data_IF_818883133323
#
_entry.id   IF_818883133323
#
_cell.length_a   1.000
_cell.length_b   1.000
_cell.length_c   1.000
_cell.angle_alpha   90.00
_cell.angle_beta   90.00
_cell.angle_gamma   90.00
#
_symmetry.space_group_name_H-M   'P 1'
#
loop_
_entity.id
_entity.type
_entity.pdbx_description
1 polymer ?
#
# COMPACT_ATOMS: atom_id res chain seq x y z
N UNK A 1 22.38 31.41 -13.07
CA UNK A 1 22.45 31.11 -14.15
C UNK A 1 21.24 31.00 -15.45
N UNK A 2 21.38 31.36 -16.60
CA UNK A 2 20.12 30.88 -17.33
C UNK A 2 19.51 30.26 -17.49
N UNK A 3 18.23 30.10 -17.37
CA UNK A 3 17.49 29.08 -17.54
C UNK A 3 17.10 29.04 -19.18
N UNK A 4 17.02 28.05 -19.99
CA UNK A 4 16.83 27.56 -20.80
C UNK A 4 15.75 26.59 -21.14
N UNK A 5 14.72 26.72 -22.03
CA UNK A 5 13.80 25.81 -22.56
C UNK A 5 14.27 24.71 -23.05
N UNK A 6 13.79 23.12 -22.39
CA UNK A 6 14.44 22.03 -23.38
C UNK A 6 13.56 21.75 -24.57
N UNK A 7 12.84 21.91 -24.90
CA UNK A 7 12.17 22.17 -26.05
C UNK A 7 12.05 23.15 -27.06
N UNK A 8 12.15 24.06 -26.90
CA UNK A 8 12.18 25.34 -27.96
C UNK A 8 13.36 25.84 -27.94
N UNK A 9 14.50 25.71 -26.50
CA UNK A 9 16.11 26.49 -26.31
C UNK A 9 15.48 28.12 -26.37
N UNK A 10 14.47 28.47 -26.34
CA UNK A 10 14.26 29.76 -25.67
C UNK A 10 14.67 30.00 -24.27
N UNK A 11 15.19 31.59 -24.18
CA UNK A 11 15.61 31.69 -22.69
C UNK A 11 14.61 31.76 -21.84
N UNK A 12 14.40 31.53 -20.51
CA UNK A 12 13.54 32.08 -19.62
C UNK A 12 14.16 32.75 -18.69
N UNK A 13 13.55 33.79 -18.63
CA UNK A 13 13.79 34.65 -17.79
C UNK A 13 13.80 35.01 -16.91
N UNK A 14 14.20 35.55 -15.25
CA UNK A 14 13.65 35.14 -14.06
C UNK A 14 12.08 35.53 -13.53
N UNK A 15 11.68 36.13 -14.22
CA UNK A 15 10.07 36.83 -13.57
C UNK A 15 9.28 35.78 -14.74
N UNK A 16 10.13 34.99 -15.86
CA UNK A 16 8.74 34.37 -16.32
C UNK A 16 8.12 32.92 -15.93
N UNK A 17 7.01 32.52 -16.16
CA UNK A 17 6.93 31.08 -15.53
C UNK A 17 7.34 30.10 -16.08
N UNK A 18 7.73 29.20 -15.52
CA UNK A 18 8.51 27.46 -16.01
C UNK A 18 8.05 26.44 -15.11
N UNK A 19 8.09 25.28 -15.85
CA UNK A 19 7.80 24.32 -15.25
C UNK A 19 9.42 22.91 -15.17
N UNK A 20 9.81 22.98 -14.12
CA UNK A 20 10.58 21.80 -13.98
C UNK A 20 10.31 20.43 -13.91
N UNK A 21 11.01 19.85 -14.59
CA UNK A 21 11.11 18.14 -14.55
C UNK A 21 11.79 17.34 -13.53
N UNK A 22 11.75 16.18 -13.60
CA UNK A 22 12.46 15.61 -12.50
C UNK A 22 14.07 15.55 -12.81
N UNK A 23 14.27 15.36 -14.22
CA UNK A 23 15.40 15.38 -14.43
C UNK A 23 16.20 16.77 -14.86
N UNK A 24 15.57 17.86 -14.15
CA UNK A 24 16.07 19.43 -13.86
C UNK A 24 16.03 19.82 -15.30
N UNK A 25 14.96 19.37 -16.51
CA UNK A 25 14.61 20.43 -17.32
C UNK A 25 13.67 21.41 -17.18
N UNK A 26 13.42 22.15 -18.46
CA UNK A 26 12.80 23.08 -17.89
C UNK A 26 11.75 23.24 -19.30
N UNK A 27 10.73 23.52 -19.06
CA UNK A 27 9.78 24.05 -20.41
C UNK A 27 9.22 25.63 -20.06
N UNK A 28 9.55 26.54 -21.33
CA UNK A 28 8.77 28.36 -20.96
C UNK A 28 7.52 27.91 -21.04
N UNK A 29 7.00 29.20 -20.55
CA UNK A 29 5.63 29.74 -20.70
C UNK A 29 4.88 29.53 -21.76
N UNK A 30 5.58 30.01 -23.05
CA UNK A 30 4.73 29.61 -24.35
C UNK A 30 4.66 28.14 -24.41
N UNK A 31 5.60 27.06 -24.46
CA UNK A 31 5.52 25.77 -24.52
C UNK A 31 4.49 25.90 -23.39
N UNK A 32 4.09 25.74 -22.30
CA UNK A 32 3.29 24.74 -21.04
C UNK A 32 1.85 25.84 -21.63
N UNK A 33 1.36 26.72 -22.47
CA UNK A 33 0.21 27.11 -23.20
C UNK A 33 0.11 26.14 -24.36
N UNK A 34 0.98 26.22 -25.09
CA UNK A 34 0.85 25.69 -26.22
C UNK A 34 0.56 24.01 -26.12
N UNK A 35 1.05 22.79 -25.07
CA UNK A 35 0.76 21.92 -24.71
C UNK A 35 -0.30 21.59 -23.06
N UNK A 36 -0.65 22.76 -22.74
CA UNK A 36 -1.91 22.26 -21.99
C UNK A 36 -1.68 22.21 -20.73
N UNK A 37 -0.34 22.77 -20.10
CA UNK A 37 -0.15 22.65 -18.82
C UNK A 37 -0.53 23.99 -18.08
N UNK A 38 -0.99 24.79 -18.16
CA UNK A 38 -1.98 26.25 -18.25
C UNK A 38 -3.20 25.79 -18.02
N UNK A 39 -3.77 26.78 -16.98
CA UNK A 39 -5.66 26.40 -17.05
C UNK A 39 -5.79 26.75 -17.85
N UNK A 40 -5.36 28.13 -19.15
CA UNK A 40 -6.59 28.37 -20.28
C UNK A 40 -4.98 29.41 -20.90
N UNK A 41 -5.84 29.96 -22.38
CA UNK A 41 -4.18 30.62 -23.12
C UNK A 41 -3.79 32.30 -21.97
N UNK A 42 -5.01 32.41 -21.09
CA UNK A 42 -4.12 33.50 -20.19
C UNK A 42 -3.57 33.48 -19.34
N UNK A 43 -3.94 32.45 -18.82
CA UNK A 43 -2.97 31.98 -17.38
C UNK A 43 -1.29 31.19 -17.80
N UNK A 44 -0.80 31.80 -17.25
CA UNK A 44 1.30 31.68 -18.08
C UNK A 44 1.57 31.11 -16.86
N UNK A 45 1.22 30.61 -15.31
CA UNK A 45 1.37 29.84 -14.66
C UNK A 45 0.90 28.35 -15.37
N UNK A 46 1.95 27.02 -14.73
CA UNK A 46 1.11 25.62 -14.98
C UNK A 46 0.07 25.77 -13.27
N UNK A 47 -0.30 24.60 -14.19
CA UNK A 47 -1.47 24.26 -12.95
C UNK A 47 -0.83 23.39 -12.02
N UNK A 48 -1.33 23.32 -10.79
CA UNK A 48 -0.89 22.33 -9.68
C UNK A 48 -0.77 21.42 -10.15
N UNK A 49 -1.88 20.44 -11.08
CA UNK A 49 -1.47 19.01 -11.81
C UNK A 49 -0.51 18.88 -12.28
N UNK A 50 0.02 19.38 -13.39
CA UNK A 50 0.70 20.27 -14.12
C UNK A 50 2.18 20.26 -13.42
N UNK A 51 2.32 20.74 -12.20
CA UNK A 51 3.70 21.07 -11.41
C UNK A 51 3.77 19.20 -10.91
N UNK A 52 2.26 18.82 -10.47
CA UNK A 52 2.85 17.64 -9.20
C UNK A 52 3.37 16.59 -10.46
N UNK A 53 2.94 16.59 -12.29
CA UNK A 53 3.45 15.47 -12.91
C UNK A 53 4.36 15.65 -13.62
N UNK A 54 5.02 16.98 -13.28
CA UNK A 54 6.85 17.45 -13.67
C UNK A 54 7.35 16.95 -12.79
N UNK A 55 7.15 17.01 -11.47
CA UNK A 55 7.83 16.46 -10.52
C UNK A 55 8.21 14.99 -10.53
N UNK A 56 6.85 13.97 -10.97
CA UNK A 56 7.18 12.72 -10.77
C UNK A 56 7.69 12.29 -12.40
N UNK A 57 7.73 12.75 -13.59
CA UNK A 57 7.91 12.86 -14.98
C UNK A 57 9.53 13.29 -15.52
N UNK A 58 10.08 12.64 -16.52
CA UNK A 58 11.05 13.14 -17.03
C UNK A 58 10.94 13.82 -18.08
N UNK A 59 11.85 15.07 -18.49
CA UNK A 59 11.31 15.56 -19.68
C UNK A 59 11.56 14.46 -21.62
N UNK A 60 11.66 13.61 -21.05
CA UNK A 60 11.82 12.15 -21.65
C UNK A 60 10.53 11.87 -22.13
N UNK A 61 9.40 11.80 -21.14
CA UNK A 61 8.18 11.75 -21.08
C UNK A 61 7.16 12.54 -21.72
N UNK A 62 7.58 13.93 -21.19
CA UNK A 62 6.95 14.84 -22.37
C UNK A 62 7.23 14.77 -23.60
N UNK A 63 8.64 14.33 -24.18
CA UNK A 63 8.60 14.33 -25.38
C UNK A 63 7.97 13.06 -26.12
N UNK A 64 7.85 12.14 -25.29
CA UNK A 64 7.05 10.79 -25.81
C UNK A 64 5.26 11.54 -25.65
N UNK A 65 4.62 12.05 -24.83
CA UNK A 65 3.53 12.54 -24.84
C UNK A 65 3.31 13.64 -26.23
N UNK A 66 4.62 14.10 -26.78
CA UNK A 66 4.57 15.36 -27.68
C UNK A 66 4.68 14.40 -29.43
N UNK A 67 5.37 13.36 -29.24
CA UNK A 67 5.58 12.26 -30.15
C UNK A 67 3.78 11.74 -30.51
N UNK A 68 3.32 11.43 -29.30
CA UNK A 68 2.34 10.76 -29.44
C UNK A 68 0.78 11.54 -30.06
N UNK A 69 1.23 12.98 -29.97
CA UNK A 69 0.45 13.90 -30.52
C UNK A 69 -0.46 14.41 -29.53
N UNK A 70 -0.53 14.16 -28.21
CA UNK A 70 -0.93 14.32 -26.77
C UNK A 70 -0.84 15.63 -26.43
N UNK A 71 -1.85 16.48 -26.09
CA UNK A 71 -1.38 17.37 -24.82
C UNK A 71 -2.27 17.12 -23.37
N UNK A 72 -0.92 18.01 -22.43
CA UNK A 72 -1.26 17.59 -21.21
C UNK A 72 -2.70 17.29 -20.34
N UNK A 73 -3.70 17.79 -20.62
CA UNK A 73 -5.40 17.53 -20.49
C UNK A 73 -5.57 15.58 -21.05
N UNK A 74 -5.29 15.59 -22.22
CA UNK A 74 -5.55 14.42 -22.90
C UNK A 74 -4.47 13.18 -21.89
N UNK A 75 -2.97 13.22 -21.40
CA UNK A 75 -2.79 12.49 -20.46
C UNK A 75 -4.03 12.47 -18.86
N UNK A 76 -4.19 13.57 -18.60
CA UNK A 76 -4.72 13.95 -17.35
C UNK A 76 -6.08 12.70 -17.77
N UNK A 77 -6.69 12.94 -18.75
CA UNK A 77 -7.91 12.20 -18.69
C UNK A 77 -7.64 10.44 -19.05
N UNK A 78 -6.17 10.11 -19.52
CA UNK A 78 -6.01 8.50 -20.03
C UNK A 78 -5.83 8.54 -18.31
N UNK A 79 -5.24 9.45 -17.30
CA UNK A 79 -4.59 9.01 -15.77
C UNK A 79 -6.38 8.62 -14.95
N UNK A 80 -7.13 9.30 -15.59
CA UNK A 80 -8.27 8.95 -14.64
C UNK A 80 -8.86 7.68 -15.12
N UNK A 81 -9.11 7.41 -17.11
CA UNK A 81 -9.60 6.54 -17.26
C UNK A 81 -8.71 5.02 -16.59
N UNK A 82 -7.28 4.99 -16.77
CA UNK A 82 -6.65 3.89 -16.12
C UNK A 82 -6.47 3.83 -14.90
N UNK A 83 -7.18 4.83 -14.17
CA UNK A 83 -7.19 4.71 -12.73
C UNK A 83 -8.77 3.96 -12.16
N UNK A 84 -9.80 4.02 -13.61
CA UNK A 84 -11.18 3.49 -13.36
C UNK A 84 -10.73 1.60 -13.78
N UNK A 85 -9.82 1.13 -14.30
CA UNK A 85 -9.40 0.09 -15.40
C UNK A 85 -8.51 -0.77 -14.73
N UNK A 86 -7.82 -0.26 -13.45
CA UNK A 86 -7.11 -0.76 -12.74
C UNK A 86 -7.84 -1.55 -11.99
N UNK A 87 -8.40 -3.06 -11.85
CA UNK A 87 -7.98 -4.61 -11.76
C UNK A 87 -6.82 -4.40 -11.28
N UNK A 88 -5.98 -4.31 -10.56
CA UNK A 88 -4.77 -4.58 -10.21
C UNK A 88 -4.71 -6.45 -10.04
N UNK A 89 -4.51 -6.88 -10.97
CA UNK A 89 -4.04 -8.40 -10.77
C UNK A 89 -3.23 -8.89 -10.10
N UNK A 90 -3.01 -9.35 -9.25
CA UNK A 90 -1.98 -10.15 -8.13
C UNK A 90 -1.12 -10.69 -9.46
N UNK A 91 -0.64 -10.07 -10.15
CA UNK A 91 0.30 -10.73 -11.58
C UNK A 91 1.78 -10.56 -10.81
N UNK A 92 2.65 -11.72 -10.11
CA UNK A 92 3.71 -11.68 -9.91
C UNK A 92 4.78 -11.51 -10.88
N UNK A 93 4.55 -11.20 -12.05
CA UNK A 93 5.33 -11.03 -13.24
C UNK A 93 5.93 -9.10 -13.23
N UNK A 94 5.14 -8.26 -12.28
CA UNK A 94 5.84 -6.85 -12.38
C UNK A 94 6.80 -6.75 -12.18
N UNK A 95 7.68 -6.04 -12.93
CA UNK A 95 8.92 -5.83 -12.43
C UNK A 95 9.93 -4.86 -11.16
N UNK A 96 8.52 -4.27 -10.82
CA UNK A 96 8.67 -3.62 -9.25
C UNK A 96 8.54 -4.47 -8.24
N UNK A 97 7.59 -5.42 -8.40
CA UNK A 97 7.34 -6.62 -7.48
C UNK A 97 8.27 -7.31 -7.25
N UNK A 98 8.88 -7.80 -8.34
CA UNK A 98 10.15 -8.62 -8.64
C UNK A 98 11.57 -7.44 -7.97
N UNK A 99 11.93 -6.47 -8.41
CA UNK A 99 12.89 -5.33 -7.90
C UNK A 99 13.13 -5.42 -6.26
N UNK A 100 11.63 -5.45 -5.78
CA UNK A 100 11.15 -5.28 -4.49
C UNK A 100 11.57 -6.52 -3.58
N UNK A 101 11.21 -7.42 -4.16
CA UNK A 101 11.54 -8.63 -3.62
C UNK A 101 12.70 -9.02 -3.42
N UNK A 102 14.02 -8.91 -4.77
CA UNK A 102 15.45 -8.87 -4.79
C UNK A 102 15.78 -7.83 -3.30
N UNK A 103 15.48 -6.63 -2.85
CA UNK A 103 15.44 -5.77 -2.28
C UNK A 103 15.27 -6.56 -0.77
N UNK A 104 14.20 -6.79 -0.33
CA UNK A 104 13.95 -7.50 0.80
C UNK A 104 14.90 -8.96 0.81
N UNK A 105 15.00 -9.15 0.17
CA UNK A 105 15.81 -10.55 -0.27
C UNK A 105 17.40 -10.29 0.74
N UNK A 106 17.68 -9.03 0.18
CA UNK A 106 18.92 -8.04 0.94
C UNK A 106 18.57 -7.83 2.40
N UNK A 107 17.86 -7.81 2.86
CA UNK A 107 17.60 -7.26 3.88
C UNK A 107 18.14 -8.19 5.13
N UNK A 108 18.84 -7.36 6.33
CA UNK A 108 19.04 -8.40 7.82
C UNK A 108 18.07 -8.32 8.35
N UNK A 109 17.09 -9.40 8.25
CA UNK A 109 15.42 -9.41 9.05
C UNK A 109 15.54 -10.63 8.99
N UNK A 110 14.69 -11.17 9.72
CA UNK A 110 14.37 -12.62 9.75
C UNK A 110 13.52 -13.24 8.67
N UNK A 111 14.18 -14.94 8.69
CA UNK A 111 13.44 -14.91 6.57
C UNK A 111 11.71 -14.93 6.98
N UNK A 112 11.20 -15.04 8.08
CA UNK A 112 9.78 -15.38 8.10
C UNK A 112 8.89 -14.19 7.96
N UNK A 113 9.65 -12.68 8.34
CA UNK A 113 9.22 -11.58 7.49
C UNK A 113 9.67 -11.34 6.22
N UNK A 114 11.01 -11.91 5.66
CA UNK A 114 10.97 -11.55 4.67
C UNK A 114 9.90 -12.25 3.52
N UNK A 115 9.88 -13.43 3.86
CA UNK A 115 8.99 -14.36 3.18
C UNK A 115 7.31 -14.18 3.29
N UNK A 116 6.76 -13.35 4.26
CA UNK A 116 5.40 -12.42 4.72
C UNK A 116 5.61 -11.41 3.78
N UNK A 117 6.83 -10.77 3.47
CA UNK A 117 6.99 -9.27 2.92
C UNK A 117 6.55 -9.02 1.37
N UNK A 118 7.56 -10.89 0.78
CA UNK A 118 7.27 -11.40 -0.43
C UNK A 118 6.17 -11.17 -0.50
N UNK A 119 5.10 -12.74 -0.08
CA UNK A 119 4.43 -13.44 0.03
C UNK A 119 3.45 -12.22 -0.24
N UNK A 120 3.23 -11.37 0.88
CA UNK A 120 2.41 -10.26 0.81
C UNK A 120 2.54 -9.09 -0.73
N UNK A 121 3.68 -9.66 -2.04
CA UNK A 121 3.61 -8.09 -2.98
C UNK A 121 4.32 -7.20 -2.75
N UNK A 122 4.58 -6.74 -1.34
CA UNK A 122 5.22 -5.76 -1.07
C UNK A 122 6.26 -5.04 -2.48
N UNK A 123 5.91 -3.45 -2.71
CA UNK A 123 6.89 -2.84 -3.34
C UNK A 123 7.33 -1.57 -3.40
N UNK A 124 6.23 -0.73 -2.71
CA UNK A 124 6.25 0.68 -2.46
C UNK A 124 7.11 1.27 -0.70
N UNK A 125 8.30 0.57 -0.55
CA UNK A 125 8.32 1.19 0.84
C UNK A 125 10.11 1.77 0.63
N UNK A 126 10.55 2.31 1.84
CA UNK A 126 11.26 3.69 1.49
C UNK A 126 12.26 3.37 2.89
N UNK A 127 12.39 2.34 3.42
CA UNK A 127 12.76 1.71 4.85
C UNK A 127 14.14 0.96 4.18
N UNK A 128 15.11 0.99 5.50
CA UNK A 128 16.38 0.23 5.09
C UNK A 128 16.45 -0.80 6.31
N UNK A 129 17.88 -1.28 6.25
CA UNK A 129 18.08 -2.40 7.42
C UNK A 129 18.02 -1.97 8.75
N UNK A 130 18.57 -0.72 8.89
CA UNK A 130 18.35 -0.07 10.09
C UNK A 130 16.84 -0.10 10.95
N UNK A 131 16.28 0.78 9.83
CA UNK A 131 14.55 0.88 10.55
C UNK A 131 14.33 -0.44 10.30
N UNK A 132 14.28 -1.10 9.42
CA UNK A 132 13.62 -2.81 9.26
C UNK A 132 13.73 -3.63 10.91
N UNK A 133 15.08 -3.30 11.27
CA UNK A 133 15.41 -4.57 11.81
C UNK A 133 14.44 -4.29 12.93
N UNK A 134 13.54 -3.07 13.40
CA UNK A 134 12.74 -2.84 14.51
C UNK A 134 11.50 -3.67 14.21
N UNK A 135 11.20 -4.07 13.23
CA UNK A 135 9.94 -4.68 12.71
C UNK A 135 10.40 -6.15 13.39
N UNK A 136 11.24 -7.04 13.59
CA UNK A 136 11.33 -7.96 14.40
C UNK A 136 11.20 -8.31 15.96
N UNK A 137 11.32 -7.29 16.68
CA UNK A 137 11.01 -6.90 17.84
C UNK A 137 9.68 -6.53 18.28
N UNK A 138 8.83 -6.16 16.99
CA UNK A 138 7.69 -5.29 17.34
C UNK A 138 6.48 -6.44 17.07
N UNK A 139 6.81 -7.30 15.45
CA UNK A 139 5.90 -8.33 14.81
C UNK A 139 6.00 -9.08 15.71
N UNK A 140 5.13 -9.71 16.01
CA UNK A 140 4.72 -11.28 16.81
C UNK A 140 4.64 -12.40 15.91
N UNK A 141 5.71 -12.50 15.05
CA UNK A 141 5.67 -13.52 13.88
C UNK A 141 5.59 -14.90 14.45
N UNK A 142 6.23 -15.10 15.53
CA UNK A 142 6.27 -16.86 16.16
C UNK A 142 5.59 -17.00 16.56
N UNK A 143 4.20 -15.80 17.30
CA UNK A 143 2.60 -16.17 17.60
C UNK A 143 1.64 -16.35 16.63
N UNK A 144 2.21 -16.08 15.35
CA UNK A 144 1.30 -16.31 14.32
C UNK A 144 0.71 -14.53 13.49
N UNK A 145 1.25 -13.30 14.24
CA UNK A 145 1.04 -12.32 13.46
C UNK A 145 1.65 -12.47 11.77
N UNK A 146 0.71 -12.17 10.59
CA UNK A 146 1.31 -12.42 9.43
C UNK A 146 1.10 -11.10 9.41
N UNK A 147 1.87 -10.23 8.10
CA UNK A 147 1.65 -9.39 7.21
C UNK A 147 1.10 -9.56 6.24
N UNK A 148 0.18 -8.70 6.25
CA UNK A 148 -0.95 -8.89 4.97
C UNK A 148 -0.97 -8.20 3.65
N UNK A 149 -0.24 -6.78 4.14
CA UNK A 149 0.37 -5.79 2.75
C UNK A 149 1.13 -4.63 3.89
N UNK A 150 2.02 -3.61 2.88
CA UNK A 150 2.85 -2.99 3.62
C UNK A 150 3.18 -1.54 2.79
N UNK A 151 3.18 -0.63 3.29
CA UNK A 151 3.53 0.82 2.28
C UNK A 151 4.34 1.26 2.97
N UNK A 152 4.94 2.17 2.34
CA UNK A 152 5.24 3.88 3.28
C UNK A 152 4.27 4.96 2.85
N UNK A 153 4.46 5.69 3.80
CA UNK A 153 3.44 7.36 3.61
C UNK A 153 4.00 8.08 4.73
N UNK A 154 3.49 9.45 5.01
CA UNK A 154 3.36 10.25 6.11
C UNK A 154 2.08 9.91 6.73
N UNK A 155 2.36 9.83 8.36
CA UNK A 155 1.85 10.06 9.48
C UNK A 155 1.54 11.34 9.91
N UNK A 156 0.11 11.82 9.72
CA UNK A 156 -0.04 13.17 10.15
C UNK A 156 -0.48 13.19 11.62
N UNK A 157 0.16 13.95 12.35
CA UNK A 157 0.03 13.90 13.80
C UNK A 157 0.26 15.10 14.99
N UNK A 158 -0.38 16.07 15.15
CA UNK A 158 -0.22 17.41 15.78
C UNK A 158 0.41 18.07 14.85
N UNK A 159 -0.22 18.58 13.67
CA UNK A 159 0.37 19.04 12.64
C UNK A 159 1.77 18.80 12.60
N UNK A 160 2.57 17.76 12.75
CA UNK A 160 3.52 17.45 12.03
C UNK A 160 3.65 16.13 11.05
N UNK A 161 4.37 15.71 10.11
CA UNK A 161 4.23 14.78 9.24
C UNK A 161 5.46 14.09 9.67
N UNK A 162 5.17 12.58 9.67
CA UNK A 162 6.20 11.24 9.95
C UNK A 162 6.39 10.75 9.22
N UNK A 163 7.47 10.24 8.45
CA UNK A 163 7.50 9.16 7.61
C UNK A 163 7.28 7.77 8.18
N UNK A 164 7.17 7.27 7.87
CA UNK A 164 6.06 5.57 8.55
C UNK A 164 6.15 4.73 7.23
N UNK A 165 6.72 3.32 8.11
CA UNK A 165 6.04 2.15 7.59
C UNK A 165 4.95 1.65 8.08
N UNK A 166 3.45 1.76 6.96
CA UNK A 166 2.59 1.33 7.68
C UNK A 166 2.39 0.04 7.30
N UNK A 167 2.15 -1.19 8.25
CA UNK A 167 1.80 -2.59 8.07
C UNK A 167 0.58 -3.13 7.86
N UNK A 168 -0.11 -3.40 7.97
CA UNK A 168 -1.50 -4.40 7.69
C UNK A 168 -1.10 -5.84 7.94
N UNK A 169 -1.31 -6.07 9.77
CA UNK A 169 -1.16 -7.54 9.63
C UNK A 169 -2.61 -8.33 10.22
N UNK A 170 -3.08 -9.53 10.06
CA UNK A 170 -4.37 -10.28 10.71
C UNK A 170 -5.02 -9.90 12.17
N UNK A 171 -3.74 -8.87 12.36
CA UNK A 171 -4.45 -8.41 13.93
C UNK A 171 -4.99 -6.96 13.96
N UNK A 172 -3.28 -5.71 13.24
CA UNK A 172 -3.43 -4.81 13.44
C UNK A 172 -3.21 -3.81 12.43
N UNK A 173 -3.02 -2.73 11.93
CA UNK A 173 -2.32 -1.89 11.33
C UNK A 173 -1.44 -1.19 12.45
N UNK A 174 0.44 -1.61 12.33
CA UNK A 174 1.53 -0.80 12.55
C UNK A 174 1.80 0.22 11.94
N UNK A 175 2.44 0.95 12.68
CA UNK A 175 2.91 2.49 12.41
C UNK A 175 4.23 2.38 12.79
N UNK A 176 5.77 2.08 11.93
CA UNK A 176 7.38 2.18 12.17
C UNK A 176 7.46 3.50 11.52
N UNK A 177 7.89 4.48 12.62
CA UNK A 177 8.68 5.63 12.45
C UNK A 177 10.29 5.22 11.94
N UNK A 178 10.72 5.92 10.91
CA UNK A 178 11.55 5.84 10.71
C UNK A 178 13.03 6.49 11.88
N UNK A 179 12.31 7.11 12.57
CA UNK A 179 12.99 7.38 13.81
C UNK A 179 13.59 6.00 14.91
N UNK A 180 12.58 5.46 14.57
CA UNK A 180 12.42 4.39 16.19
C UNK A 180 13.80 4.13 16.83
N UNK A 181 14.98 3.77 15.86
CA UNK A 181 15.94 3.64 16.78
C UNK A 181 16.69 4.48 17.89
N UNK A 182 15.81 5.77 18.63
CA UNK A 182 16.19 6.28 18.83
C UNK A 182 15.17 6.98 20.34
N UNK A 183 14.58 5.95 20.42
CA UNK A 183 13.12 5.37 21.83
C UNK A 183 11.80 6.06 20.91
N UNK A 184 12.09 5.70 19.49
CA UNK A 184 10.63 6.61 18.73
C UNK A 184 9.58 5.73 18.88
N UNK A 185 8.17 6.10 19.39
CA UNK A 185 7.07 4.91 20.01
C UNK A 185 6.54 4.75 18.39
N UNK A 186 6.18 2.72 18.65
CA UNK A 186 5.59 2.07 17.68
C UNK A 186 3.99 2.59 17.70
N UNK A 187 3.10 2.79 16.86
CA UNK A 187 1.93 3.13 17.33
C UNK A 187 0.99 2.35 16.63
N UNK A 188 -0.20 1.75 16.89
CA UNK A 188 -1.15 0.99 16.36
C UNK A 188 -2.36 0.76 16.31
N UNK A 189 -2.79 0.10 15.17
CA UNK A 189 -4.88 -0.02 15.70
C UNK A 189 -4.56 -1.05 15.60
N UNK A 190 -5.71 -1.73 16.37
CA UNK A 190 -6.14 -3.05 16.29
C UNK A 190 -7.24 -3.41 15.16
N UNK A 191 -7.10 -4.47 14.54
CA UNK A 191 -8.64 -4.26 13.71
C UNK A 191 -9.90 -4.49 14.04
N UNK A 192 -9.95 -4.37 15.06
CA UNK A 192 -11.83 -4.27 15.43
C UNK A 192 -11.85 -3.38 16.33
N UNK A 193 -10.70 -2.15 16.85
CA UNK A 193 -10.85 -1.03 16.81
C UNK A 193 -11.51 -0.08 15.38
N UNK A 194 -11.26 -0.52 14.48
CA UNK A 194 -11.42 -0.20 13.38
C UNK A 194 -12.40 0.26 12.54
N UNK A 195 -13.55 1.50 12.36
CA UNK A 195 -14.83 1.48 12.41
C UNK A 195 -14.74 1.85 10.69
N UNK A 196 -13.92 2.56 10.08
CA UNK A 196 -13.74 3.16 8.53
C UNK A 196 -12.48 2.98 8.09
N UNK A 197 -12.22 2.62 6.79
CA UNK A 197 -10.95 3.15 6.32
C UNK A 197 -11.11 3.72 5.23
N UNK A 198 -11.51 5.07 4.47
CA UNK A 198 -11.25 6.27 3.10
C UNK A 198 -10.28 6.35 2.64
N UNK A 199 -10.30 6.05 1.45
CA UNK A 199 -9.13 6.78 -0.01
C UNK A 199 -9.49 7.44 -0.59
N UNK A 200 -8.59 8.77 -0.53
CA UNK A 200 -8.54 10.01 -0.90
C UNK A 200 -7.20 9.73 -2.52
N UNK A 201 -7.95 10.03 -3.64
CA UNK A 201 -6.91 9.54 -4.53
C UNK A 201 -6.67 10.88 -5.55
N UNK A 202 -5.54 11.59 -5.01
CA UNK A 202 -5.33 12.68 -5.50
C UNK A 202 -4.25 12.67 -6.98
N UNK A 203 -3.79 13.46 -7.73
CA UNK A 203 -3.25 13.08 -9.34
C UNK A 203 -2.24 12.53 -9.12
N UNK A 204 -1.23 12.48 -7.90
CA UNK A 204 0.42 11.20 -8.31
C UNK A 204 -0.01 10.60 -6.80
N UNK A 205 -0.32 11.25 -5.70
CA UNK A 205 -0.52 10.84 -4.55
C UNK A 205 -1.92 10.22 -3.65
N UNK A 206 -2.19 9.83 -3.50
CA UNK A 206 -3.35 9.06 -2.37
C UNK A 206 -3.15 9.04 -1.11
N UNK A 207 -3.84 9.48 -0.45
CA UNK A 207 -4.38 9.36 1.32
C UNK A 207 -5.39 8.32 1.94
N UNK A 208 -5.09 8.02 3.01
CA UNK A 208 -5.85 6.77 3.54
C UNK A 208 -5.93 7.86 4.75
N UNK A 209 -7.43 7.69 5.31
CA UNK A 209 -7.97 7.85 6.76
C UNK A 209 -8.67 6.95 7.05
N UNK A 210 -7.79 6.65 8.75
CA UNK A 210 -8.32 4.98 9.29
C UNK A 210 -9.15 6.03 10.06
N UNK A 211 -10.40 5.55 10.76
CA UNK A 211 -11.10 5.94 11.57
C UNK A 211 -11.29 4.89 12.84
N UNK A 212 -10.77 5.37 14.35
CA UNK A 212 -11.32 4.12 15.13
C UNK A 212 -11.77 4.34 16.36
N UNK A 213 -13.13 4.52 16.91
CA UNK A 213 -13.83 5.13 17.64
C UNK A 213 -14.02 6.83 17.30
N UNK A 214 -13.43 7.51 18.16
CA UNK A 214 -13.64 9.10 18.09
C UNK A 214 -12.32 9.52 17.62
N UNK A 215 -11.10 8.88 17.36
CA UNK A 215 -10.11 9.25 16.45
C UNK A 215 -10.13 8.90 15.02
N UNK A 216 -8.98 9.60 14.72
CA UNK A 216 -8.87 9.65 12.66
C UNK A 216 -7.38 9.75 12.69
N UNK A 217 -6.30 8.47 11.63
CA UNK A 217 -5.35 8.35 11.67
C UNK A 217 -5.28 8.79 9.87
N UNK A 218 -4.45 10.03 10.22
CA UNK A 218 -4.18 10.52 8.45
C UNK A 218 -3.11 10.11 7.81
N UNK A 219 -2.88 9.25 6.66
CA UNK A 219 -1.54 8.81 6.14
C UNK A 219 -1.58 9.76 4.80
N UNK A 220 -0.76 10.42 4.68
CA UNK A 220 -0.78 11.11 3.36
C UNK A 220 0.47 10.85 2.26
N UNK A 221 0.31 11.02 1.38
CA UNK A 221 1.54 10.85 0.37
C UNK A 221 2.11 9.50 -0.17
N UNK A 222 1.02 8.42 0.10
CA UNK A 222 1.17 6.80 -0.40
C UNK A 222 1.29 7.35 -1.81
N UNK A 223 1.70 6.29 -2.39
CA UNK A 223 1.37 5.67 -4.10
C UNK A 223 0.29 5.35 -4.29
N UNK A 224 -0.06 5.89 -5.41
CA UNK A 224 -1.51 5.83 -5.74
C UNK A 224 -1.48 3.96 -6.15
N UNK A 225 -0.81 3.34 -6.15
CA UNK A 225 -0.99 2.05 -6.82
C UNK A 225 -0.75 1.36 -5.41
N UNK A 226 0.05 1.54 -4.56
CA UNK A 226 -0.07 1.04 -3.10
C UNK A 226 -0.82 1.44 -2.03
N UNK A 227 -1.69 2.64 -2.11
CA UNK A 227 -2.50 3.33 -1.31
C UNK A 227 -3.77 2.51 -1.43
N UNK A 228 -4.63 2.46 -2.53
CA UNK A 228 -6.01 0.83 -2.46
C UNK A 228 -5.31 -0.16 -2.53
N UNK A 229 -4.71 -0.82 -2.41
CA UNK A 229 -4.42 -2.14 -2.18
C UNK A 229 -4.15 -1.90 -1.06
N UNK A 230 -3.03 -1.05 0.41
CA UNK A 230 -3.17 -0.76 1.69
C UNK A 230 -4.95 -0.89 1.77
N UNK A 231 -5.48 0.14 1.45
CA UNK A 231 -6.65 0.80 2.20
C UNK A 231 -7.71 -0.78 2.29
N UNK A 232 -7.68 -1.12 0.71
CA UNK A 232 -8.66 -2.76 0.62
C UNK A 232 -8.51 -3.46 1.62
N UNK A 233 -6.81 -3.64 2.00
CA UNK A 233 -6.51 -4.64 2.56
C UNK A 233 -6.62 -4.65 3.82
N UNK A 234 -6.80 -3.36 4.84
CA UNK A 234 -7.02 -3.06 6.18
C UNK A 234 -8.38 -3.27 6.16
N UNK A 235 -9.19 -2.68 5.27
CA UNK A 235 -10.94 -3.35 5.23
C UNK A 235 -11.18 -4.36 5.24
N UNK A 236 -10.65 -5.37 4.47
CA UNK A 236 -10.72 -6.41 4.47
C UNK A 236 -10.31 -7.23 5.93
N UNK A 237 -8.97 -7.50 6.35
CA UNK A 237 -8.38 -7.78 7.27
C UNK A 237 -9.40 -7.66 8.69
N UNK A 238 -9.97 -6.31 8.83
CA UNK A 238 -10.58 -5.77 9.57
C UNK A 238 -11.75 -6.43 9.96
N UNK A 239 -12.88 -6.44 8.58
CA UNK A 239 -13.97 -7.17 8.24
C UNK A 239 -14.08 -8.94 8.95
N UNK A 240 -13.09 -9.31 8.44
CA UNK A 240 -12.49 -11.00 8.67
C UNK A 240 -12.01 -10.89 10.03
N UNK A 241 -11.30 -10.09 11.07
CA UNK A 241 -11.32 -9.84 12.14
C UNK A 241 -12.89 -9.97 13.44
N UNK A 242 -13.48 -9.37 13.06
CA UNK A 242 -14.45 -8.92 13.49
C UNK A 242 -15.60 -10.17 13.42
N UNK A 243 -15.37 -10.49 11.76
CA UNK A 243 -16.38 -12.04 11.80
C UNK A 243 -16.13 -13.29 12.65
N UNK A 244 -14.38 -12.85 12.79
CA UNK A 244 -13.75 -14.35 13.64
C UNK A 244 -14.42 -13.58 15.47
N UNK A 245 -14.50 -12.91 15.97
CA UNK A 245 -14.93 -12.14 17.46
C UNK A 245 -16.39 -12.86 17.24
N UNK A 246 -17.34 -12.47 16.11
CA UNK A 246 -18.75 -13.14 16.15
C UNK A 246 -19.31 -14.51 16.41
N UNK A 247 -18.22 -15.44 15.54
CA UNK A 247 -18.20 -16.48 15.21
C UNK A 247 -17.22 -17.62 15.80
N UNK A 248 -17.02 -17.79 17.16
CA UNK A 248 -15.48 -18.48 17.38
C UNK A 248 -15.45 -19.92 16.94
N UNK A 249 -16.48 -20.40 16.70
CA UNK A 249 -16.64 -21.68 16.85
C UNK A 249 -16.36 -22.27 15.61
N UNK A 250 -16.74 -21.33 14.19
CA UNK A 250 -16.78 -21.90 12.81
C UNK A 250 -15.34 -21.44 11.83
N UNK A 251 -14.72 -20.95 13.02
CA UNK A 251 -12.99 -21.48 12.46
C UNK A 251 -12.22 -22.45 12.72
N UNK A 252 -12.79 -23.00 13.23
CA UNK A 252 -12.18 -24.41 13.37
C UNK A 252 -11.79 -25.45 12.48
N UNK A 253 -12.49 -24.72 10.82
CA UNK A 253 -12.63 -25.37 9.95
C UNK A 253 -11.39 -25.37 8.64
N UNK A 254 -10.20 -24.80 9.25
CA UNK A 254 -9.53 -24.40 8.51
C UNK A 254 -8.41 -25.56 7.96
N UNK A 255 -8.59 -26.73 7.55
CA UNK A 255 -7.45 -27.71 7.71
C UNK A 255 -6.80 -28.55 8.63
N UNK A 256 -8.02 -28.89 9.38
CA UNK A 256 -7.70 -30.06 10.05
C UNK A 256 -7.79 -31.40 9.18
N UNK A 257 -7.02 -32.15 8.79
CA UNK A 257 -7.11 -33.05 8.06
C UNK A 257 -8.34 -33.85 8.97
N UNK A 258 -9.13 -34.66 8.03
CA UNK A 258 -10.05 -35.30 8.57
C UNK A 258 -9.71 -36.61 9.62
N UNK A 259 -8.75 -36.96 9.14
CA UNK A 259 -8.19 -37.94 9.99
C UNK A 259 -7.73 -37.85 11.12
N UNK A 260 -6.92 -36.71 11.92
CA UNK A 260 -7.24 -35.85 13.14
C UNK A 260 -7.70 -35.90 13.94
N UNK A 261 -9.22 -35.19 13.13
CA UNK A 261 -10.40 -35.09 14.09
C UNK A 261 -10.83 -36.40 14.02
N UNK A 262 -10.87 -37.58 13.20
CA UNK A 262 -11.32 -39.18 13.98
C UNK A 262 -10.85 -39.10 15.03
N UNK A 263 -9.33 -39.17 14.87
CA UNK A 263 -9.06 -39.31 15.75
C UNK A 263 -8.91 -39.25 17.19
N UNK A 264 -9.44 -37.60 17.62
CA UNK A 264 -9.87 -36.86 18.45
C UNK A 264 -10.95 -37.51 19.49
N UNK A 265 -11.80 -37.46 18.26
CA UNK A 265 -13.57 -38.42 18.73
C UNK A 265 -13.10 -39.54 19.27
N UNK A 266 -12.54 -40.23 18.53
CA UNK A 266 -12.04 -41.51 18.81
C UNK A 266 -11.67 -41.61 20.29
N UNK A 267 -10.53 -41.12 20.47
CA UNK A 267 -10.28 -40.51 22.35
C UNK A 267 -11.52 -40.03 23.00
N UNK A 268 -12.16 -39.18 22.73
CA UNK A 268 -13.39 -39.02 23.81
C UNK A 268 -14.68 -40.23 23.74
N UNK A 269 -14.88 -40.77 22.75
CA UNK A 269 -15.37 -42.37 23.16
C UNK A 269 -14.18 -43.24 23.85
N UNK A 270 -13.41 -43.50 23.75
CA UNK A 270 -12.21 -44.13 24.79
C UNK A 270 -12.25 -43.81 26.26
N UNK A 271 -12.42 -42.18 26.34
CA UNK A 271 -12.99 -41.74 27.72
C UNK A 271 -14.03 -42.08 28.30
N UNK A 272 -14.77 -42.41 27.34
CA UNK A 272 -16.85 -42.75 27.58
C UNK A 272 -17.10 -41.55 27.53
N UNK A 273 -17.03 -40.53 26.92
CA UNK A 273 -17.12 -39.21 26.91
C UNK A 273 -18.44 -39.01 25.67
N UNK A 274 -18.10 -39.80 24.95
CA UNK A 274 -19.32 -39.97 23.56
C UNK A 274 -19.58 -41.00 23.54
N UNK A 275 -20.52 -41.90 23.03
CA UNK A 275 -21.05 -43.45 22.87
C UNK A 275 -19.93 -43.71 21.83
N UNK A 276 -19.88 -44.87 21.23
CA UNK A 276 -19.83 -45.43 20.24
C UNK A 276 -19.98 -45.16 18.70
N UNK A 277 -21.75 -45.14 19.24
CA UNK A 277 -22.38 -44.96 18.36
C UNK A 277 -21.85 -43.46 17.47
N UNK A 278 -22.11 -42.55 18.48
CA UNK A 278 -21.98 -40.84 18.07
C UNK A 278 -20.59 -41.07 17.59
N UNK A 279 -19.49 -41.65 18.04
CA UNK A 279 -18.09 -41.44 17.25
C UNK A 279 -18.68 -42.34 16.30
N UNK A 280 -18.91 -43.62 15.32
CA UNK A 280 -18.94 -44.06 13.84
C UNK A 280 -20.15 -42.77 13.51
N UNK A 281 -21.32 -42.33 14.07
CA UNK A 281 -22.15 -41.49 13.17
C UNK A 281 -21.19 -40.14 12.56
N UNK A 282 -20.46 -40.00 13.71
CA UNK A 282 -19.08 -38.35 13.08
C UNK A 282 -18.57 -39.43 12.32
N UNK A 283 -17.46 -39.92 12.54
CA UNK A 283 -16.75 -40.44 11.50
C UNK A 283 -17.20 -40.98 10.00
N UNK A 284 -18.47 -41.24 9.76
CA UNK A 284 -18.78 -41.41 8.36
C UNK A 284 -19.51 -39.60 7.93
N UNK A 285 -19.89 -38.74 8.69
CA UNK A 285 -19.78 -37.31 8.22
C UNK A 285 -18.28 -37.02 7.76
N UNK A 286 -17.56 -36.93 8.69
CA UNK A 286 -16.43 -36.72 8.30
C UNK A 286 -16.01 -36.67 6.93
N UNK A 287 -16.11 -38.33 6.94
CA UNK A 287 -15.68 -39.24 5.62
C UNK A 287 -16.17 -38.91 4.74
N UNK A 288 -17.13 -38.43 4.28
CA UNK A 288 -18.17 -37.53 3.80
C UNK A 288 -19.52 -39.04 3.01
N UNK A 289 -19.54 -40.52 3.66
CA UNK A 289 -20.26 -41.56 3.55
C UNK A 289 -21.63 -41.28 4.40
#
# INVERSE_FOLDING_TARGET
MVKICSNCNNKIGFWDQDLKFKDKKYLCQSCLKKYGFTKDDKHDAPTSKAIDWAFDHSFTDFLQMKVDGKTFPNILDQIKTDTAATNYSSDSSNPEIQKAAQKINKLSIPKEIKKQLIDAQVFDFWFNNKELKALSSILEYKDGEIIKYAASGYKEENNESRTVLILCTNRRVLFLNKNMFFGGDSTDIPLNMINSVQLTTHLVLADITIVNGANSTKLKSLSKVSAPILAKTIKNESLKFQQRLLHPQENKNSLTDPADEIRKFKKLADDGIITEEEFEAKKKQLLGL
#
